data_IF_968630011029
#
_entry.id   IF_968630011029
#
_cell.length_a   1.000
_cell.length_b   1.000
_cell.length_c   1.000
_cell.angle_alpha   90.00
_cell.angle_beta   90.00
_cell.angle_gamma   90.00
#
_symmetry.space_group_name_H-M   'P 1'
#
loop_
_entity.id
_entity.type
_entity.pdbx_description
1 polymer ?
#
# COMPACT_ATOMS: atom_id res chain seq x y z
N UNK A 1 -8.17 -2.08 13.64
CA UNK A 1 -8.03 -2.89 12.53
C UNK A 1 -7.57 -3.84 12.38
N UNK A 2 -7.49 -5.16 12.18
CA UNK A 2 -6.10 -6.00 12.35
C UNK A 2 -5.81 -5.60 10.24
N UNK A 3 -4.10 -5.96 10.97
CA UNK A 3 -3.44 -6.12 9.85
C UNK A 3 -2.23 -7.34 10.04
N UNK A 4 -1.69 -7.75 8.67
CA UNK A 4 -0.59 -8.67 8.78
C UNK A 4 0.43 -7.97 8.19
N UNK A 5 1.36 -8.33 8.50
CA UNK A 5 2.93 -7.49 7.66
C UNK A 5 4.07 -9.01 7.28
N UNK A 6 4.04 -9.40 6.20
CA UNK A 6 5.17 -10.64 6.10
C UNK A 6 6.18 -10.17 5.48
N UNK A 7 6.88 -10.34 6.74
CA UNK A 7 8.50 -10.34 6.04
C UNK A 7 8.97 -11.59 6.05
N UNK A 8 10.70 -11.63 5.32
CA UNK A 8 11.75 -12.61 5.34
C UNK A 8 13.12 -12.35 5.47
N UNK A 9 13.11 -12.67 6.69
CA UNK A 9 14.70 -12.57 7.48
C UNK A 9 15.16 -13.65 7.10
N UNK A 10 16.93 -12.96 7.57
CA UNK A 10 18.18 -13.87 7.77
C UNK A 10 17.91 -14.78 8.64
N UNK A 11 17.84 -16.87 9.06
CA UNK A 11 17.89 -17.15 9.98
C UNK A 11 18.26 -16.97 11.50
N UNK A 12 19.61 -16.66 11.28
CA UNK A 12 20.55 -16.32 12.22
C UNK A 12 19.98 -15.04 13.22
N UNK A 13 19.12 -14.47 12.23
CA UNK A 13 18.58 -12.83 12.59
C UNK A 13 17.02 -12.95 13.20
N UNK A 14 16.28 -14.01 13.16
CA UNK A 14 15.27 -14.28 13.01
C UNK A 14 14.89 -13.75 14.98
N UNK A 15 15.34 -14.49 15.45
CA UNK A 15 14.82 -14.33 17.02
C UNK A 15 15.29 -12.71 17.49
N UNK A 16 16.31 -12.32 17.39
CA UNK A 16 16.64 -11.02 17.66
C UNK A 16 15.51 -9.97 16.52
N UNK A 17 15.06 -10.17 15.67
CA UNK A 17 14.13 -9.63 14.79
C UNK A 17 12.86 -9.61 15.57
N UNK A 18 12.61 -11.04 16.06
CA UNK A 18 11.17 -11.31 16.96
C UNK A 18 11.17 -10.05 18.31
N UNK A 19 12.19 -10.13 19.01
CA UNK A 19 12.48 -9.74 20.45
C UNK A 19 12.17 -8.06 20.15
N UNK A 20 13.32 -8.03 19.33
CA UNK A 20 12.85 -6.59 18.67
C UNK A 20 11.68 -5.91 18.63
N UNK A 21 10.87 -6.59 17.89
CA UNK A 21 9.32 -6.61 17.24
C UNK A 21 8.64 -6.11 18.77
N UNK A 22 8.90 -7.32 19.37
CA UNK A 22 8.34 -7.52 20.91
C UNK A 22 8.54 -6.26 21.92
N UNK A 23 9.96 -6.22 21.74
CA UNK A 23 10.15 -5.02 22.75
C UNK A 23 9.99 -3.51 22.32
N UNK A 24 10.15 -3.11 20.98
CA UNK A 24 10.19 -1.91 20.55
C UNK A 24 9.16 -1.51 19.17
N UNK A 25 8.44 -2.76 19.06
CA UNK A 25 7.63 -2.50 18.26
C UNK A 25 8.28 -2.92 16.69
N UNK A 26 7.17 -1.88 15.73
CA UNK A 26 8.03 -1.80 13.95
C UNK A 26 8.48 -0.90 13.81
N UNK A 27 9.66 -0.38 13.71
CA UNK A 27 10.24 0.75 13.49
C UNK A 27 10.30 1.15 12.14
N UNK A 28 10.35 0.18 11.53
CA UNK A 28 10.61 0.64 9.81
C UNK A 28 11.61 -0.11 9.35
N UNK A 29 12.83 -0.22 10.57
CA UNK A 29 13.69 -0.79 10.20
C UNK A 29 14.47 -2.53 10.07
N UNK A 30 13.12 -3.00 10.04
CA UNK A 30 13.03 -4.44 9.97
C UNK A 30 12.83 -4.80 8.66
N UNK A 31 12.42 -4.20 8.01
CA UNK A 31 12.21 -4.32 6.42
C UNK A 31 11.95 -3.06 5.55
N UNK A 32 12.21 -3.13 4.16
CA UNK A 32 11.53 -2.12 3.59
C UNK A 32 10.18 -0.94 3.97
N UNK A 33 10.70 0.36 4.60
CA UNK A 33 9.43 1.41 4.82
C UNK A 33 9.39 2.51 3.19
N UNK A 34 8.30 3.02 3.25
CA UNK A 34 8.16 4.01 2.96
C UNK A 34 7.48 5.69 3.42
N UNK A 35 7.80 6.28 2.55
CA UNK A 35 7.46 7.77 3.01
C UNK A 35 5.73 7.95 2.52
N UNK A 36 5.13 8.85 3.53
CA UNK A 36 3.46 9.18 2.93
C UNK A 36 3.54 10.37 3.94
N UNK A 37 3.11 11.28 2.77
CA UNK A 37 2.66 12.90 3.05
C UNK A 37 0.85 13.00 3.55
N UNK A 38 0.54 12.81 4.86
CA UNK A 38 -0.75 12.71 5.48
C UNK A 38 -1.59 14.13 5.01
N UNK A 39 -2.65 13.40 3.73
CA UNK A 39 -3.47 14.64 3.52
C UNK A 39 -4.62 14.25 4.02
N UNK A 40 -5.51 13.35 5.00
CA UNK A 40 -6.72 13.20 5.33
C UNK A 40 -7.32 14.27 6.13
N UNK A 41 -6.67 15.16 6.48
CA UNK A 41 -7.23 16.75 6.85
C UNK A 41 -7.87 17.62 5.85
N UNK A 42 -7.74 17.60 4.73
CA UNK A 42 -7.22 17.70 3.70
C UNK A 42 -8.03 17.88 2.36
N UNK A 43 -8.44 16.47 1.66
CA UNK A 43 -8.64 15.68 0.99
C UNK A 43 -9.91 16.65 0.11
N UNK A 44 -11.38 17.18 0.86
CA UNK A 44 -12.07 17.72 0.38
C UNK A 44 -11.69 19.24 -0.16
N UNK A 45 -10.68 19.73 0.14
CA UNK A 45 -9.91 20.84 -0.05
C UNK A 45 -9.06 20.90 -1.60
N UNK A 46 -8.86 19.69 -1.33
CA UNK A 46 -7.76 19.20 -2.22
C UNK A 46 -8.33 18.71 -3.76
N UNK A 47 -9.31 18.06 -3.44
CA UNK A 47 -10.38 17.49 -4.28
C UNK A 47 -10.86 18.53 -5.28
N UNK A 48 -11.36 19.90 -4.38
CA UNK A 48 -11.73 20.86 -5.18
C UNK A 48 -10.87 21.82 -5.70
N UNK A 49 -9.34 21.11 -5.69
CA UNK A 49 -8.33 22.41 -6.35
C UNK A 49 -8.48 22.11 -8.16
N UNK A 50 -8.70 22.84 -8.29
CA UNK A 50 -8.39 22.96 -10.40
C UNK A 50 -7.32 22.74 -10.68
N UNK A 51 -6.00 22.90 -9.74
CA UNK A 51 -4.93 22.68 -9.75
C UNK A 51 -4.35 21.89 -8.86
N UNK A 52 -4.85 20.73 -8.37
CA UNK A 52 -4.31 19.64 -7.43
C UNK A 52 -3.34 19.12 -8.61
N UNK A 53 -2.05 18.84 -8.07
CA UNK A 53 -0.33 18.25 -8.39
C UNK A 53 -0.03 17.66 -7.23
N UNK A 54 0.99 16.91 -7.55
CA UNK A 54 1.68 16.08 -6.90
C UNK A 54 2.31 16.91 -6.50
N UNK A 55 2.90 18.42 -5.89
CA UNK A 55 3.90 18.71 -4.95
C UNK A 55 2.68 19.37 -4.03
N UNK A 56 1.16 19.25 -4.05
CA UNK A 56 -0.07 18.91 -2.85
C UNK A 56 0.05 17.75 -2.09
N UNK A 57 0.31 16.84 -2.91
CA UNK A 57 -0.13 15.34 -2.10
C UNK A 57 1.49 14.86 -1.72
N UNK A 58 2.50 14.93 -1.91
CA UNK A 58 4.03 14.42 -2.05
C UNK A 58 4.91 15.56 -2.30
N UNK A 59 4.45 16.96 -1.29
CA UNK A 59 5.49 17.85 -1.50
C UNK A 59 7.23 17.06 -1.26
N UNK A 60 7.86 17.50 -2.02
CA UNK A 60 8.88 16.97 -2.26
C UNK A 60 10.46 17.83 -2.66
N UNK A 61 10.64 18.17 -2.20
CA UNK A 61 13.12 18.74 -2.83
C UNK A 61 14.02 17.58 -3.27
N UNK A 62 14.65 18.02 -4.38
CA UNK A 62 15.74 17.51 -4.93
C UNK A 62 16.79 18.46 -3.96
N UNK A 63 17.37 17.20 -3.49
CA UNK A 63 18.59 16.63 -2.83
C UNK A 63 19.89 16.64 -4.42
N UNK A 64 21.13 17.58 -4.64
CA UNK A 64 22.02 17.17 -5.17
C UNK A 64 22.95 16.17 -3.95
N UNK A 65 23.63 15.45 -4.31
CA UNK A 65 24.90 14.43 -3.52
C UNK A 65 25.52 14.36 -4.57
N UNK A 66 26.75 13.99 -3.60
CA UNK A 66 27.90 13.07 -4.86
C UNK A 66 27.87 11.79 -5.68
N UNK A 67 26.56 11.08 -5.27
CA UNK A 67 26.40 9.93 -5.61
C UNK A 67 25.17 10.38 -7.17
N UNK A 68 24.19 11.34 -6.85
CA UNK A 68 23.61 12.17 -7.64
C UNK A 68 22.50 13.28 -7.27
N UNK A 69 21.52 12.44 -8.03
CA UNK A 69 20.17 13.30 -7.60
C UNK A 69 18.84 12.50 -7.22
N UNK A 70 18.50 12.79 -5.73
CA UNK A 70 17.20 12.34 -5.09
C UNK A 70 17.00 12.93 -4.65
N UNK A 71 15.21 12.60 -4.83
CA UNK A 71 14.15 13.43 -4.14
C UNK A 71 13.65 13.37 -2.53
N UNK A 72 13.46 14.01 -1.61
CA UNK A 72 13.12 14.12 -0.68
C UNK A 72 11.80 14.18 -0.48
N UNK A 73 10.81 13.97 0.39
CA UNK A 73 9.60 13.96 0.64
C UNK A 73 9.28 14.98 2.11
N UNK A 74 9.02 15.65 2.17
CA UNK A 74 8.76 17.16 2.56
C UNK A 74 7.67 16.44 4.25
N UNK A 75 7.76 16.77 4.96
CA UNK A 75 6.74 16.44 5.95
C UNK A 75 5.87 14.82 5.85
N UNK A 76 6.60 13.99 5.06
CA UNK A 76 6.68 12.66 5.63
C UNK A 76 6.62 12.15 6.67
N UNK A 77 5.67 10.74 6.57
CA UNK A 77 5.10 9.67 7.47
C UNK A 77 6.42 8.46 7.43
N UNK A 78 6.99 7.82 8.07
CA UNK A 78 7.75 6.74 7.91
C UNK A 78 6.36 5.36 7.91
N UNK A 79 6.27 4.94 7.27
CA UNK A 79 5.03 3.74 6.71
C UNK A 79 5.92 2.24 6.84
N UNK A 80 5.25 1.11 7.03
CA UNK A 80 5.53 -0.36 6.62
C UNK A 80 4.38 -0.62 5.43
N UNK A 81 4.74 -1.63 4.52
CA UNK A 81 3.51 -2.75 4.13
C UNK A 81 2.51 -3.73 4.88
N UNK A 82 1.55 -3.80 4.96
CA UNK A 82 0.83 -4.68 5.93
C UNK A 82 -0.33 -5.14 4.69
N UNK A 83 -1.51 -6.15 4.87
CA UNK A 83 -2.46 -6.68 4.51
C UNK A 83 -3.58 -6.50 5.36
N UNK A 84 -4.73 -6.87 4.84
CA UNK A 84 -6.09 -6.83 5.91
C UNK A 84 -5.61 -8.35 5.61
N UNK A 85 -5.07 -9.41 4.97
CA UNK A 85 -5.45 -10.29 4.78
C UNK A 85 -4.06 -11.49 4.87
N UNK A 86 -4.22 -12.51 5.89
CA UNK A 86 -3.08 -13.45 6.23
C UNK A 86 -2.40 -13.99 4.90
N UNK A 87 -2.93 -14.56 4.52
CA UNK A 87 -2.20 -15.06 2.70
C UNK A 87 -1.72 -14.37 2.22
N UNK A 88 -2.19 -13.29 2.00
CA UNK A 88 -1.43 -11.85 1.41
C UNK A 88 -0.35 -12.06 1.79
N UNK A 89 -0.10 -11.72 3.17
CA UNK A 89 1.20 -11.68 4.47
C UNK A 89 1.98 -12.98 4.15
N UNK A 90 1.27 -14.16 3.98
CA UNK A 90 2.16 -15.11 3.71
C UNK A 90 3.08 -15.38 2.46
N UNK A 91 1.85 -14.75 1.59
CA UNK A 91 2.89 -14.95 -0.12
C UNK A 91 3.96 -14.21 -0.03
N UNK A 92 3.59 -12.99 0.84
CA UNK A 92 4.96 -11.99 0.97
C UNK A 92 6.25 -12.38 1.51
N UNK A 93 5.51 -12.87 2.24
CA UNK A 93 6.86 -13.54 3.66
C UNK A 93 7.55 -15.04 2.53
N UNK A 94 6.84 -15.57 2.34
CA UNK A 94 7.19 -16.83 1.64
C UNK A 94 8.26 -16.75 0.25
N UNK A 95 7.37 -16.23 -0.85
CA UNK A 95 7.61 -16.11 -2.18
C UNK A 95 8.25 -14.37 -2.21
N UNK A 96 7.22 -13.56 -2.31
CA UNK A 96 7.73 -12.38 -2.61
C UNK A 96 9.02 -11.32 -2.20
N UNK A 97 9.05 -11.38 -1.00
CA UNK A 97 10.65 -11.26 -0.02
C UNK A 97 11.50 -11.85 0.02
N UNK A 98 11.10 -13.48 -0.21
CA UNK A 98 12.26 -14.19 -0.08
C UNK A 98 13.50 -14.37 -1.27
N UNK A 99 15.08 -14.51 -0.49
CA UNK A 99 16.20 -14.25 -1.73
C UNK A 99 17.01 -15.51 -0.97
N UNK A 100 18.20 -15.26 -1.33
CA UNK A 100 19.28 -16.36 -1.04
C UNK A 100 19.54 -16.65 0.22
N UNK A 101 19.80 -15.05 1.19
CA UNK A 101 19.71 -14.51 2.31
C UNK A 101 18.65 -14.84 3.02
N UNK A 102 17.68 -14.25 2.63
CA UNK A 102 17.01 -13.45 3.47
C UNK A 102 15.48 -15.33 3.19
N UNK A 103 15.49 -16.21 4.15
CA UNK A 103 15.13 -17.60 3.97
C UNK A 103 13.79 -18.01 4.73
N UNK A 104 14.31 -17.24 5.99
CA UNK A 104 12.90 -17.34 7.19
C UNK A 104 11.98 -16.32 6.62
N UNK A 105 10.46 -16.87 6.88
CA UNK A 105 9.22 -15.81 6.66
C UNK A 105 9.23 -15.49 8.10
N UNK A 106 8.72 -14.54 8.62
CA UNK A 106 7.54 -14.11 9.83
C UNK A 106 6.58 -13.42 9.23
N UNK A 107 5.42 -13.79 9.83
CA UNK A 107 4.03 -13.05 9.63
C UNK A 107 3.87 -12.25 11.42
N UNK A 108 3.53 -11.26 10.87
CA UNK A 108 3.64 -10.29 11.97
C UNK A 108 1.94 -9.86 12.02
N UNK A 109 0.79 -9.99 13.04
CA UNK A 109 -0.19 -9.91 13.17
C UNK A 109 -0.72 -8.32 14.50
N UNK A 110 -0.93 -7.56 13.96
CA UNK A 110 -0.80 -6.32 14.50
C UNK A 110 -2.23 -5.45 14.55
N UNK A 111 -2.71 -4.25 15.37
CA UNK A 111 -3.94 -3.84 15.27
C UNK A 111 -3.35 -2.05 15.00
N UNK A 112 -4.20 -1.55 14.01
CA UNK A 112 -4.46 0.11 13.66
C UNK A 112 -4.89 0.69 13.44
N UNK A 113 -5.27 1.85 14.28
CA UNK A 113 -6.48 2.45 13.35
C UNK A 113 -6.46 3.37 12.30
N UNK A 114 -7.72 3.06 12.19
CA UNK A 114 -7.75 3.55 10.65
C UNK A 114 -7.12 5.05 9.73
N UNK A 115 -7.03 5.47 11.18
CA UNK A 115 -6.21 7.29 10.82
C UNK A 115 -4.72 7.20 10.43
N UNK A 116 -4.01 5.89 10.49
CA UNK A 116 -3.11 5.86 10.47
C UNK A 116 -2.49 4.91 9.35
N UNK A 117 -4.01 4.51 8.76
CA UNK A 117 -3.74 3.48 7.54
C UNK A 117 -3.71 4.43 6.24
N UNK A 118 -3.19 3.44 5.27
CA UNK A 118 -2.96 4.26 3.96
C UNK A 118 -3.22 3.36 2.96
N UNK A 119 -4.06 3.05 1.70
CA UNK A 119 -3.81 2.40 0.77
C UNK A 119 -2.73 2.49 0.24
N UNK A 120 -1.68 1.31 -0.20
CA UNK A 120 -0.84 1.57 -1.34
C UNK A 120 -1.08 1.02 -2.42
N UNK A 121 -1.53 2.61 -3.25
CA UNK A 121 -1.94 2.82 -4.74
C UNK A 121 -0.78 1.85 -5.88
N UNK A 122 0.50 1.55 -5.59
CA UNK A 122 1.49 1.27 -6.50
C UNK A 122 1.20 0.46 -7.27
N UNK A 123 0.96 -0.20 -6.62
CA UNK A 123 0.52 -1.57 -7.26
C UNK A 123 -0.39 -1.95 -7.88
N UNK A 124 -1.58 -0.81 -8.11
CA UNK A 124 -2.85 -1.27 -9.05
C UNK A 124 -3.40 -0.18 -9.28
N UNK A 125 -3.88 1.10 -8.02
CA UNK A 125 -4.38 2.19 -8.50
C UNK A 125 -3.71 2.78 -9.15
N UNK A 126 -2.61 3.33 -9.47
CA UNK A 126 -1.98 4.23 -10.14
C UNK A 126 -2.41 3.66 -11.76
N UNK A 127 -2.25 2.15 -11.84
CA UNK A 127 -2.75 1.71 -13.35
C UNK A 127 -3.84 1.99 -13.81
N UNK A 128 -5.05 1.54 -12.66
CA UNK A 128 -6.50 1.61 -13.05
C UNK A 128 -6.67 3.44 -13.46
N UNK A 129 -6.15 4.04 -12.67
CA UNK A 129 -6.34 5.84 -13.13
C UNK A 129 -5.88 6.36 -14.13
N UNK A 130 -4.34 5.22 -14.45
CA UNK A 130 -3.80 5.69 -16.07
C UNK A 130 -4.83 5.61 -17.23
N UNK A 131 -5.53 4.94 -17.03
CA UNK A 131 -6.57 3.97 -17.74
C UNK A 131 -8.12 5.54 -17.80
N UNK A 132 -8.66 5.57 -18.93
CA UNK A 132 -9.82 6.50 -19.30
C UNK A 132 -11.10 5.97 -20.13
N UNK A 133 -10.97 4.15 -20.06
CA UNK A 133 -12.28 3.48 -20.37
C UNK A 133 -13.06 2.88 -19.29
N UNK A 134 -13.54 4.38 -19.02
CA UNK A 134 -14.86 3.58 -17.68
C UNK A 134 -15.36 2.80 -17.72
N UNK A 135 -15.72 2.09 -18.54
CA UNK A 135 -16.67 1.04 -18.77
C UNK A 135 -15.99 -0.25 -18.52
N UNK A 136 -15.16 -0.36 -18.27
CA UNK A 136 -14.11 -1.39 -18.17
C UNK A 136 -13.20 -1.13 -16.63
N UNK A 137 -12.81 -0.11 -16.48
CA UNK A 137 -12.39 0.11 -15.14
C UNK A 137 -13.13 0.42 -13.86
N UNK A 138 -14.30 1.64 -13.99
CA UNK A 138 -15.24 1.89 -13.18
C UNK A 138 -15.72 0.57 -12.57
N UNK A 139 -16.12 -0.73 -13.04
CA UNK A 139 -16.54 -1.67 -12.39
C UNK A 139 -15.94 -2.78 -11.45
N UNK A 140 -14.24 -2.47 -11.96
CA UNK A 140 -13.28 -2.92 -11.53
C UNK A 140 -13.05 -2.24 -9.80
N UNK A 141 -12.95 -1.02 -9.98
CA UNK A 141 -12.30 -0.46 -9.26
C UNK A 141 -13.53 0.05 -7.95
N UNK A 142 -14.91 -0.35 -8.50
CA UNK A 142 -16.39 -0.53 -7.40
C UNK A 142 -15.75 -1.33 -6.77
N UNK A 143 -15.90 -2.80 -7.40
CA UNK A 143 -15.94 -4.44 -6.74
C UNK A 143 -14.84 -4.00 -5.71
N UNK A 144 -13.45 -3.50 -5.81
CA UNK A 144 -12.72 -4.03 -4.87
C UNK A 144 -12.07 -2.50 -4.25
N UNK A 145 -12.62 -1.47 -4.10
CA UNK A 145 -12.51 -0.25 -3.22
C UNK A 145 -14.18 0.57 -2.89
N UNK A 146 -14.72 -0.43 -3.22
CA UNK A 146 -16.26 0.19 -3.06
C UNK A 146 -16.60 1.87 -3.79
N UNK A 147 -18.21 1.90 -3.47
CA UNK A 147 -18.55 3.28 -4.28
C UNK A 147 -17.99 4.72 -4.23
N UNK A 148 -17.54 4.46 -3.15
CA UNK A 148 -17.04 5.93 -2.84
C UNK A 148 -15.56 6.22 -3.78
N UNK A 149 -15.31 5.37 -4.34
CA UNK A 149 -14.25 5.32 -5.51
C UNK A 149 -14.23 6.34 -6.65
N UNK A 150 -15.84 6.45 -6.86
CA UNK A 150 -16.21 6.37 -8.31
C UNK A 150 -16.42 8.18 -8.54
N UNK A 151 -16.38 8.66 -7.81
CA UNK A 151 -16.04 10.32 -8.08
C UNK A 151 -14.76 10.71 -8.24
N UNK A 152 -13.94 9.86 -7.17
CA UNK A 152 -12.36 10.09 -7.51
C UNK A 152 -12.07 9.35 -9.17
N UNK A 153 -12.66 8.77 -9.54
CA UNK A 153 -12.31 8.26 -10.77
C UNK A 153 -12.67 8.92 -11.58
N UNK A 154 -13.81 9.50 -11.86
CA UNK A 154 -14.55 10.59 -12.65
C UNK A 154 -13.99 11.69 -12.80
N UNK A 155 -13.53 11.83 -11.60
CA UNK A 155 -12.44 13.17 -11.53
C UNK A 155 -11.18 13.26 -12.21
N UNK A 156 -10.80 11.91 -11.72
CA UNK A 156 -9.13 12.10 -12.45
C UNK A 156 -9.06 11.66 -14.01
N UNK A 157 -10.39 11.13 -14.54
CA UNK A 157 -10.52 11.15 -16.12
C UNK A 157 -11.04 12.33 -16.51
N UNK A 158 -11.10 13.55 -16.07
CA UNK A 158 -11.81 15.06 -16.82
C UNK A 158 -10.59 15.20 -17.53
N UNK A 159 -9.24 14.46 -17.30
CA UNK A 159 -7.93 15.43 -17.58
C UNK A 159 -6.73 14.22 -17.56
N UNK A 160 -6.09 14.61 -19.25
CA UNK A 160 -4.74 13.56 -19.34
C UNK A 160 -4.24 13.94 -18.66
N UNK A 161 -3.86 14.84 -17.59
CA UNK A 161 -2.13 15.26 -17.32
C UNK A 161 -2.24 13.87 -16.25
N UNK A 162 -1.00 13.90 -15.87
CA UNK A 162 -0.46 11.93 -15.26
C UNK A 162 -0.34 12.14 -13.71
N UNK A 163 0.34 13.98 -13.36
CA UNK A 163 0.23 14.58 -12.33
C UNK A 163 -1.32 14.84 -11.37
N UNK A 164 -2.16 15.43 -12.31
CA UNK A 164 -3.70 15.77 -11.52
C UNK A 164 -3.46 14.13 -10.93
N UNK A 165 -3.94 13.00 -12.00
CA UNK A 165 -4.21 11.60 -11.88
C UNK A 165 -3.84 10.96 -11.03
N UNK A 166 -2.24 10.94 -10.85
CA UNK A 166 -1.59 10.60 -9.42
C UNK A 166 -1.65 11.21 -8.46
N UNK A 167 -1.71 12.80 -8.13
CA UNK A 167 -2.70 13.30 -6.84
C UNK A 167 -4.03 12.93 -6.44
N UNK A 168 -5.19 12.55 -7.59
CA UNK A 168 -6.37 12.30 -6.93
C UNK A 168 -6.11 10.77 -6.77
N UNK A 169 -5.25 9.56 -6.98
CA UNK A 169 -4.81 8.67 -6.82
C UNK A 169 -4.00 8.67 -4.88
N UNK A 170 -3.72 9.49 -4.66
CA UNK A 170 -2.82 9.90 -3.57
C UNK A 170 -4.35 10.56 -2.55
N UNK A 171 -5.29 10.97 -2.67
CA UNK A 171 -6.20 11.51 -2.05
C UNK A 171 -7.40 10.03 -1.94
N UNK A 172 -7.38 9.72 -3.22
CA UNK A 172 -7.87 7.97 -3.00
C UNK A 172 -7.93 7.23 -1.59
N UNK A 173 -5.83 6.86 -2.15
CA UNK A 173 -5.44 6.17 -0.66
C UNK A 173 -5.35 6.72 0.76
N UNK A 174 -6.14 7.72 0.83
CA UNK A 174 -6.37 8.20 2.40
C UNK A 174 -7.46 8.72 2.79
N UNK A 175 -8.47 8.31 1.97
CA UNK A 175 -9.91 8.48 2.24
C UNK A 175 -10.48 6.78 2.81
N UNK A 176 -10.89 7.32 4.34
CA UNK A 176 -11.44 6.33 5.33
C UNK A 176 -12.55 5.11 4.79
N UNK A 177 -12.70 6.23 4.11
CA UNK A 177 -14.43 5.32 3.40
C UNK A 177 -13.63 4.33 2.73
N UNK A 178 -12.49 4.69 1.45
CA UNK A 178 -12.41 3.78 0.67
C UNK A 178 -11.42 2.87 1.58
N UNK A 179 -10.51 3.21 2.29
CA UNK A 179 -10.28 2.37 3.28
C UNK A 179 -10.12 1.25 3.86
N UNK A 180 -11.45 1.41 4.18
CA UNK A 180 -12.89 0.99 5.12
C UNK A 180 -13.22 -0.44 3.61
N UNK A 181 -13.55 0.18 2.54
CA UNK A 181 -14.35 -0.79 1.39
C UNK A 181 -13.00 -1.98 0.89
N UNK A 182 -11.67 -1.32 1.07
CA UNK A 182 -10.74 -1.87 0.33
C UNK A 182 -9.81 -3.20 1.60
N UNK A 183 -10.84 -2.29 2.46
CA UNK A 183 -9.66 -3.40 3.97
C UNK A 183 -10.90 -4.81 4.02
N UNK A 184 -12.23 -4.46 3.18
CA UNK A 184 -12.87 -6.08 3.46
C UNK A 184 -13.54 -6.74 1.97
N UNK A 185 -12.02 -6.14 1.14
CA UNK A 185 -12.35 -6.66 -0.41
C UNK A 185 -11.53 -8.08 0.25
N UNK A 186 -12.60 -9.00 -0.64
CA UNK A 186 -12.26 -10.48 -0.64
C UNK A 186 -11.44 -10.80 -1.92
N UNK A 187 -11.45 -10.04 -2.88
CA UNK A 187 -10.99 -10.63 -4.30
C UNK A 187 -9.32 -10.63 -4.25
N UNK A 188 -8.62 -11.56 -4.81
CA UNK A 188 -7.35 -11.29 -5.20
C UNK A 188 -7.07 -10.41 -6.55
N UNK A 189 -5.73 -9.78 -6.18
CA UNK A 189 -5.30 -8.76 -7.36
C UNK A 189 -4.19 -9.22 -7.62
N UNK A 190 -3.94 -9.70 -8.91
CA UNK A 190 -2.55 -9.46 -9.53
C UNK A 190 -2.13 -7.78 -9.71
N UNK A 191 -1.20 -7.33 -9.13
CA UNK A 191 -0.62 -6.40 -9.03
C UNK A 191 0.19 -6.15 -9.99
N UNK A 192 1.37 -5.25 -10.23
CA UNK A 192 2.46 -4.90 -10.69
C UNK A 192 3.94 -6.03 -10.39
N UNK A 193 4.82 -6.58 -11.17
CA UNK A 193 5.35 -7.82 -10.69
C UNK A 193 4.76 -8.78 -10.51
N UNK A 194 3.50 -8.88 -10.88
CA UNK A 194 2.70 -10.26 -10.70
C UNK A 194 2.44 -10.45 -8.99
N UNK A 195 2.68 -9.36 -8.21
CA UNK A 195 2.59 -9.52 -6.82
C UNK A 195 0.88 -9.93 -6.57
N UNK A 196 0.50 -10.47 -5.89
CA UNK A 196 -0.69 -10.95 -5.33
C UNK A 196 -1.29 -10.95 -4.02
N UNK A 197 -2.57 -10.03 -4.13
CA UNK A 197 -2.65 -9.51 -2.66
C UNK A 197 -4.54 -9.30 -2.56
N UNK A 198 -4.65 -8.98 -1.95
CA UNK A 198 -6.40 -8.95 -1.36
C UNK A 198 -6.46 -7.03 -1.04
N UNK A 199 -5.54 -7.12 -0.62
CA UNK A 199 -5.57 -6.01 -0.19
C UNK A 199 -3.91 -5.40 -0.02
N UNK A 200 -3.73 -4.18 0.35
CA UNK A 200 -2.17 -3.57 0.03
C UNK A 200 -2.35 -2.22 0.75
N UNK A 201 -1.67 -1.87 2.17
CA UNK A 201 -2.13 -0.81 2.94
C UNK A 201 -0.67 -0.52 3.48
N UNK A 202 -0.16 0.53 3.61
CA UNK A 202 1.06 1.33 4.25
C UNK A 202 0.53 1.56 5.27
N UNK A 203 0.61 1.38 7.05
CA UNK A 203 0.56 1.95 8.24
C UNK A 203 1.55 2.53 8.70
N UNK A 204 1.37 3.91 9.45
CA UNK A 204 2.52 4.80 10.30
C UNK A 204 3.07 4.07 11.00
N UNK A 205 4.24 4.04 10.70
CA UNK A 205 5.79 3.68 11.92
C UNK A 205 6.38 4.47 12.82
N UNK A 206 6.06 4.47 14.27
CA UNK A 206 6.25 3.08 14.74
C UNK A 206 5.19 2.64 15.30
N UNK A 207 4.98 1.21 14.41
CA UNK A 207 3.71 0.23 15.57
C UNK A 207 3.95 0.15 17.01
N UNK A 208 3.63 0.24 17.99
CA UNK A 208 3.92 0.24 19.12
C UNK A 208 3.76 -1.38 19.68
N UNK A 209 4.49 -1.61 20.48
CA UNK A 209 4.74 -3.50 21.18
C UNK A 209 3.42 -3.34 20.95
N UNK A 210 2.61 -3.22 21.92
CA UNK A 210 1.15 -3.06 22.61
C UNK A 210 0.11 -3.36 21.76
N UNK A 211 0.37 -2.92 20.29
CA UNK A 211 -0.58 -2.92 19.01
C UNK A 211 0.09 -4.73 18.56
N UNK A 212 1.11 -5.00 18.54
CA UNK A 212 1.76 -6.03 18.43
C UNK A 212 0.96 -7.60 18.89
N UNK A 213 -0.31 -8.30 18.54
CA UNK A 213 -1.06 -9.21 18.60
C UNK A 213 -0.09 -10.60 18.86
N UNK A 214 0.30 -10.64 17.70
CA UNK A 214 1.26 -12.21 17.21
C UNK A 214 2.48 -11.94 16.37
N UNK A 215 3.22 -13.00 16.27
CA UNK A 215 4.18 -13.21 15.39
C UNK A 215 4.50 -14.82 15.22
N UNK A 216 4.33 -15.08 13.45
CA UNK A 216 4.05 -16.50 13.58
C UNK A 216 5.11 -16.87 12.42
N UNK A 217 5.57 -17.88 12.63
CA UNK A 217 6.83 -18.78 11.26
C UNK A 217 6.24 -19.71 10.77
N UNK A 218 5.39 -19.11 9.54
CA UNK A 218 4.31 -20.01 9.01
C UNK A 218 4.39 -20.00 7.68
N UNK A 219 4.25 -21.33 6.77
CA UNK A 219 4.47 -21.53 5.48
C UNK A 219 3.62 -20.81 4.50
N UNK A 220 3.55 -20.36 3.36
CA UNK A 220 2.50 -20.45 2.51
C UNK A 220 1.86 -21.54 1.66
N UNK A 221 0.80 -21.91 2.06
CA UNK A 221 0.10 -23.68 1.93
C UNK A 221 -0.48 -23.91 0.75
N UNK A 222 -1.02 -21.96 -0.06
CA UNK A 222 -1.35 -22.31 -1.67
C UNK A 222 -1.93 -21.14 -1.74
N UNK A 223 -1.85 -21.31 -3.23
CA UNK A 223 -1.54 -19.66 -4.40
C UNK A 223 -3.25 -19.42 -4.05
N UNK A 224 -3.24 -17.82 -4.36
CA UNK A 224 -4.84 -17.10 -4.86
C UNK A 224 -5.60 -16.91 -5.64
N UNK A 225 -6.78 -17.86 -5.53
CA UNK A 225 -7.42 -17.23 -6.64
C UNK A 225 -7.91 -15.86 -7.46
N UNK A 226 -6.98 -15.79 -8.20
CA UNK A 226 -6.83 -13.85 -9.03
C UNK A 226 -8.10 -13.83 -9.55
N UNK A 227 -8.83 -12.46 -9.26
CA UNK A 227 -10.01 -12.07 -9.82
C UNK A 227 -9.53 -11.01 -10.72
N UNK A 228 -8.75 -10.18 -10.78
CA UNK A 228 -8.39 -8.91 -11.12
C UNK A 228 -6.60 -9.30 -11.43
N UNK A 229 -6.45 -8.82 -12.52
CA UNK A 229 -5.12 -8.31 -13.23
C UNK A 229 -4.53 -7.00 -13.60
N UNK A 230 -3.61 -6.75 -13.16
CA UNK A 230 -3.13 -5.31 -14.33
C UNK A 230 -3.19 -5.88 -15.67
N UNK A 231 -3.05 -6.72 -15.93
CA UNK A 231 -3.25 -7.30 -17.52
C UNK A 231 -4.25 -6.88 -18.40
N UNK A 232 -5.35 -7.12 -17.38
CA UNK A 232 -6.90 -7.38 -18.07
C UNK A 232 -7.19 -5.57 -17.87
N UNK A 233 -6.45 -4.83 -17.17
CA UNK A 233 -6.31 -3.01 -17.63
C UNK A 233 -5.47 -2.56 -18.98
N UNK A 234 -4.67 -4.01 -19.13
CA UNK A 234 -3.70 -3.22 -20.55
C UNK A 234 -4.11 -4.22 -21.57
N UNK A 235 -5.16 -5.12 -21.19
CA UNK A 235 -5.99 -5.47 -22.74
C UNK A 235 -7.12 -4.77 -23.24
N UNK A 236 -7.53 -3.39 -22.32
CA UNK A 236 -8.18 -2.60 -22.73
C UNK A 236 -7.83 -1.15 -24.03
N UNK A 237 -6.21 -1.50 -24.04
CA UNK A 237 -6.12 -0.62 -25.20
C UNK A 237 -6.05 -1.09 -26.82
#
# INVERSE_FOLDING_TARGET
MIFYRGITVEPIKANKIIEHIKTNGITGEEAVSYSVHDVKGNISTLLNNSNLNLEMTRPSRVIHTKDGLYREYIDSNNCVCCSSDINTARYYANIHNKSKINTKPLIIKFEMPISEVYIDGRDFLHYAFGKDDINKVLPILEDLYGSNIIDYYKRAITKKDIQYRAAIVDLVCQDESIITDHYNNDKCIKGRYNTEFKSAFMVKAPIPPNNIIEILQEEYLQPNTIAYSISDLYKLC
#
